data_IF_787202068007
#
_entry.id   IF_787202068007
#
_cell.length_a   1.000
_cell.length_b   1.000
_cell.length_c   1.000
_cell.angle_alpha   90.00
_cell.angle_beta   90.00
_cell.angle_gamma   90.00
#
_symmetry.space_group_name_H-M   'P 1'
#
loop_
_entity.id
_entity.type
_entity.pdbx_description
1 polymer ?
#
# COMPACT_ATOMS: atom_id res chain seq x y z
N UNK A 1 -18.35 11.23 -4.32
CA UNK A 1 -17.12 10.91 -4.39
C UNK A 1 -16.44 9.73 -4.75
N UNK A 2 -16.76 8.90 -3.47
CA UNK A 2 -16.03 7.41 -3.55
C UNK A 2 -15.87 6.82 -4.73
N UNK A 3 -17.03 6.55 -5.59
CA UNK A 3 -16.60 6.00 -6.83
C UNK A 3 -16.14 6.57 -8.05
N UNK A 4 -15.40 7.99 -7.73
CA UNK A 4 -14.57 8.12 -8.34
C UNK A 4 -12.81 7.59 -8.34
N UNK A 5 -12.78 7.50 -7.06
CA UNK A 5 -11.55 7.19 -6.49
C UNK A 5 -11.62 5.59 -6.80
N UNK A 6 -13.07 4.90 -6.67
CA UNK A 6 -12.36 3.68 -6.75
C UNK A 6 -12.38 2.93 -8.11
N UNK A 7 -13.35 3.97 -9.22
CA UNK A 7 -12.84 3.94 -10.65
C UNK A 7 -11.08 4.25 -11.05
N UNK A 8 -10.59 4.96 -10.08
CA UNK A 8 -9.53 5.55 -10.17
C UNK A 8 -8.58 4.52 -9.94
N UNK A 9 -8.81 3.79 -8.69
CA UNK A 9 -7.96 2.46 -8.25
C UNK A 9 -7.87 1.58 -9.62
N UNK A 10 -9.12 1.38 -10.13
CA UNK A 10 -8.85 0.29 -11.27
C UNK A 10 -8.18 0.06 -12.13
N UNK A 11 -7.16 -0.98 -12.49
CA UNK A 11 -6.03 -0.46 -13.44
C UNK A 11 -7.23 -0.85 -14.46
N UNK A 12 -6.19 -0.76 -15.90
CA UNK A 12 -5.62 0.43 -15.85
C UNK A 12 -6.05 2.53 -16.83
N UNK A 13 -7.28 2.41 -15.81
CA UNK A 13 -7.49 3.75 -15.76
C UNK A 13 -6.90 4.84 -15.18
N UNK A 14 -7.30 5.70 -16.12
CA UNK A 14 -6.41 7.28 -15.82
C UNK A 14 -7.73 8.38 -15.96
N UNK A 15 -7.09 10.01 -15.48
CA UNK A 15 -8.07 10.71 -15.02
C UNK A 15 -8.63 11.06 -16.04
N UNK A 16 -8.31 10.87 -17.50
CA UNK A 16 -8.93 11.01 -18.56
C UNK A 16 -10.14 9.71 -19.07
N UNK A 17 -10.38 8.68 -18.48
CA UNK A 17 -11.36 7.62 -18.63
C UNK A 17 -11.95 8.23 -17.53
N UNK A 18 -11.73 8.38 -16.40
CA UNK A 18 -12.80 8.65 -15.59
C UNK A 18 -13.32 10.59 -15.63
N UNK A 19 -12.75 11.28 -16.69
CA UNK A 19 -13.31 12.11 -17.23
C UNK A 19 -14.72 12.06 -18.20
N UNK A 20 -14.12 11.21 -18.90
CA UNK A 20 -15.53 10.54 -19.78
C UNK A 20 -16.76 9.87 -19.38
N UNK A 21 -16.34 9.40 -18.08
CA UNK A 21 -17.51 8.73 -17.37
C UNK A 21 -18.55 8.65 -16.61
N UNK A 22 -17.79 10.46 -15.82
CA UNK A 22 -18.50 10.95 -14.78
C UNK A 22 -18.28 12.51 -15.57
N UNK A 23 -18.20 13.00 -16.87
CA UNK A 23 -18.89 14.15 -17.21
C UNK A 23 -17.57 15.38 -16.45
N UNK A 24 -17.23 15.31 -15.68
CA UNK A 24 -15.98 16.16 -15.10
C UNK A 24 -14.61 16.57 -15.51
N UNK A 25 -13.85 17.43 -15.50
CA UNK A 25 -12.34 17.98 -15.75
C UNK A 25 -11.91 17.44 -15.24
N UNK A 26 -10.71 17.02 -15.56
CA UNK A 26 -9.48 16.38 -14.97
C UNK A 26 -8.89 16.90 -13.77
N UNK A 27 -8.75 18.09 -13.67
CA UNK A 27 -8.51 18.74 -13.06
C UNK A 27 -9.46 19.05 -10.84
N UNK A 28 -10.72 19.04 -11.82
CA UNK A 28 -11.69 18.28 -10.70
C UNK A 28 -11.84 17.28 -10.29
N UNK A 29 -11.53 16.00 -10.91
CA UNK A 29 -11.46 14.80 -10.60
C UNK A 29 -10.37 14.72 -9.64
N UNK A 30 -8.81 15.15 -10.28
CA UNK A 30 -7.75 15.18 -9.63
C UNK A 30 -8.46 15.81 -7.88
N UNK A 31 -8.82 16.66 -7.96
CA UNK A 31 -9.03 17.51 -6.61
C UNK A 31 -10.08 16.69 -5.68
N UNK A 32 -10.99 16.27 -5.95
CA UNK A 32 -11.72 15.00 -5.91
C UNK A 32 -11.16 14.01 -5.01
N UNK A 33 -10.45 13.61 -6.02
CA UNK A 33 -9.64 12.21 -5.70
C UNK A 33 -8.86 12.40 -4.89
N UNK A 34 -7.88 13.10 -4.90
CA UNK A 34 -7.27 13.53 -3.74
C UNK A 34 -8.14 13.91 -1.95
N UNK A 35 -8.72 14.75 -2.01
CA UNK A 35 -9.46 14.96 -1.14
C UNK A 35 -10.15 13.79 -0.61
N UNK A 36 -10.65 12.98 -0.85
CA UNK A 36 -11.33 11.71 -0.63
C UNK A 36 -9.97 10.83 -0.14
N UNK A 37 -8.96 10.52 -1.01
CA UNK A 37 -7.95 9.81 -0.16
C UNK A 37 -7.27 10.41 1.17
N UNK A 38 -7.14 11.88 1.26
CA UNK A 38 -7.20 12.38 2.32
C UNK A 38 -7.79 12.55 3.65
N UNK A 39 -9.25 11.82 3.14
CA UNK A 39 -10.19 11.91 4.57
C UNK A 39 -10.02 10.20 4.85
N UNK A 40 -9.73 9.55 3.80
CA UNK A 40 -9.50 8.10 4.10
C UNK A 40 -8.61 8.04 4.75
N UNK A 41 -7.37 8.73 4.95
CA UNK A 41 -6.10 8.58 5.25
C UNK A 41 -6.21 8.98 7.07
N UNK A 42 -6.59 10.21 7.09
CA UNK A 42 -6.70 10.56 8.27
C UNK A 42 -7.52 9.73 9.07
N UNK A 43 -8.76 8.88 8.73
CA UNK A 43 -10.14 8.48 9.38
C UNK A 43 -9.29 7.07 9.43
N UNK A 44 -8.81 6.21 8.62
CA UNK A 44 -8.37 4.83 8.92
C UNK A 44 -6.58 4.89 9.43
N UNK A 45 -6.08 5.95 9.59
CA UNK A 45 -4.64 6.04 10.07
C UNK A 45 -4.08 4.75 10.97
N UNK A 46 -4.79 5.21 11.90
CA UNK A 46 -4.77 4.38 13.17
C UNK A 46 -4.69 2.74 12.51
N UNK A 47 -5.12 2.11 11.78
CA UNK A 47 -5.67 0.85 11.24
C UNK A 47 -4.89 0.49 9.90
N UNK A 48 -4.56 1.51 9.68
CA UNK A 48 -3.42 1.52 8.18
C UNK A 48 -1.73 1.45 8.71
N UNK A 49 -1.88 1.94 10.65
CA UNK A 49 -0.18 2.02 10.85
C UNK A 49 -0.60 0.11 11.91
N UNK A 50 -1.18 0.57 12.42
CA UNK A 50 -1.52 -1.07 12.68
C UNK A 50 -2.86 -1.31 13.03
N UNK A 51 -3.72 -2.10 12.59
CA UNK A 51 -4.85 -2.70 12.38
C UNK A 51 -4.85 -3.59 14.27
N UNK A 52 -5.00 -2.86 15.11
CA UNK A 52 -5.40 -3.66 16.76
C UNK A 52 -6.64 -5.16 16.71
N UNK A 53 -7.52 -4.89 15.81
CA UNK A 53 -8.35 -6.09 15.71
C UNK A 53 -8.04 -7.12 15.27
N UNK A 54 -6.97 -7.01 14.43
CA UNK A 54 -6.29 -8.19 13.85
C UNK A 54 -5.11 -8.80 14.56
N UNK A 55 -4.88 -7.58 15.44
CA UNK A 55 -3.52 -7.62 16.43
C UNK A 55 -4.36 -8.53 18.26
N UNK A 56 -5.05 -9.28 18.03
CA UNK A 56 -5.70 -9.74 19.35
C UNK A 56 -4.59 -10.92 19.26
N UNK A 57 -4.98 -11.21 20.92
CA UNK A 57 -3.72 -12.73 21.72
C UNK A 57 -4.34 -13.64 20.97
N UNK A 58 -5.50 -13.71 20.66
CA UNK A 58 -6.09 -15.76 20.39
C UNK A 58 -5.97 -15.42 18.45
N UNK A 59 -5.90 -14.43 17.93
CA UNK A 59 -5.54 -14.50 16.95
C UNK A 59 -4.25 -14.53 16.22
N UNK A 60 -3.29 -14.14 16.70
CA UNK A 60 -2.45 -13.77 17.12
C UNK A 60 -1.71 -15.49 17.54
N UNK A 61 -1.71 -16.05 18.33
CA UNK A 61 -1.76 -17.53 19.17
C UNK A 61 -1.83 -18.54 17.66
N UNK A 62 -3.03 -18.31 16.80
CA UNK A 62 -3.60 -19.44 16.04
C UNK A 62 -2.60 -19.21 14.90
N UNK A 63 -2.16 -17.66 14.41
CA UNK A 63 -1.00 -17.49 13.30
C UNK A 63 0.09 -18.10 13.74
N UNK A 64 0.60 -18.20 15.00
CA UNK A 64 1.91 -18.80 15.29
C UNK A 64 1.84 -20.09 15.17
N UNK A 65 0.69 -20.54 15.59
CA UNK A 65 0.70 -22.35 15.81
C UNK A 65 0.62 -22.67 14.23
N UNK A 66 -0.31 -22.08 13.33
CA UNK A 66 -0.54 -22.43 12.04
C UNK A 66 1.07 -22.79 11.22
N UNK A 67 1.58 -21.28 11.51
CA UNK A 67 3.02 -20.96 10.76
C UNK A 67 4.46 -22.07 11.00
N UNK A 68 4.11 -22.32 12.85
CA UNK A 68 4.89 -23.74 13.39
C UNK A 68 4.82 -24.87 12.45
N UNK A 69 3.54 -25.01 12.56
CA UNK A 69 2.65 -26.53 12.04
C UNK A 69 3.14 -26.63 10.50
N UNK A 70 3.20 -25.68 10.11
CA UNK A 70 3.44 -25.52 8.34
C UNK A 70 5.50 -25.08 8.54
N UNK A 71 5.95 -25.50 9.40
CA UNK A 71 7.07 -26.07 9.13
C UNK A 71 8.51 -24.99 9.55
N UNK A 72 7.52 -23.88 10.02
CA UNK A 72 8.71 -22.45 10.75
C UNK A 72 9.30 -23.36 11.81
N UNK A 73 10.72 -23.11 12.21
CA UNK A 73 11.52 -23.25 12.99
C UNK A 73 11.16 -22.44 14.36
N UNK A 74 10.41 -21.03 13.87
CA UNK A 74 10.22 -20.16 15.12
C UNK A 74 8.52 -20.64 15.33
N UNK A 75 8.26 -19.93 16.94
CA UNK A 75 7.27 -20.56 17.71
C UNK A 75 5.99 -19.24 17.67
N UNK A 76 6.74 -18.19 17.18
CA UNK A 76 6.27 -16.83 17.72
C UNK A 76 5.91 -16.06 16.30
N UNK A 77 5.96 -16.19 14.98
CA UNK A 77 5.68 -15.46 13.99
C UNK A 77 4.15 -15.48 13.43
N UNK A 78 3.81 -14.51 13.14
CA UNK A 78 2.59 -14.57 13.33
C UNK A 78 2.00 -13.82 11.63
N UNK A 79 3.33 -13.33 11.29
CA UNK A 79 3.14 -12.33 9.90
C UNK A 79 4.11 -12.33 9.40
N UNK A 80 4.32 -11.85 7.76
CA UNK A 80 5.59 -11.24 7.08
C UNK A 80 5.43 -10.06 6.62
N UNK A 81 6.73 -9.86 6.85
CA UNK A 81 6.80 -8.56 5.95
C UNK A 81 7.17 -8.43 4.44
N UNK A 82 6.54 -7.87 3.64
CA UNK A 82 6.99 -7.52 2.00
C UNK A 82 6.80 -6.45 1.73
N UNK A 83 7.91 -6.00 0.84
CA UNK A 83 8.29 -4.70 0.24
C UNK A 83 7.76 -4.82 -0.88
N UNK A 84 6.78 -3.54 -1.81
CA UNK A 84 6.37 -3.78 -2.98
C UNK A 84 6.72 -2.05 -3.74
N UNK A 85 7.16 -2.43 -4.48
CA UNK A 85 7.69 -1.90 -5.62
C UNK A 85 6.37 -0.94 -6.23
N UNK A 86 5.89 0.29 -6.00
CA UNK A 86 4.54 0.58 -6.79
C UNK A 86 4.98 1.39 -7.94
N UNK A 87 4.84 1.42 -8.92
CA UNK A 87 5.24 1.87 -10.53
C UNK A 87 4.77 3.32 -10.44
N UNK A 88 5.59 4.10 -10.73
CA UNK A 88 4.84 5.26 -11.30
C UNK A 88 5.68 6.05 -12.25
N UNK A 89 4.62 7.09 -12.91
CA UNK A 89 5.33 7.60 -14.23
C UNK A 89 6.87 8.64 -13.96
N UNK A 90 7.22 8.94 -14.96
CA UNK A 90 8.72 9.31 -14.59
C UNK A 90 8.34 10.71 -14.18
N UNK A 91 8.99 11.20 -13.18
CA UNK A 91 8.76 12.40 -12.37
C UNK A 91 9.38 13.53 -13.59
N UNK A 92 8.52 14.97 -13.65
CA UNK A 92 10.07 15.48 -13.92
C UNK A 92 10.80 16.27 -13.17
N UNK A 93 10.95 16.20 -12.25
CA UNK A 93 11.95 16.68 -11.49
C UNK A 93 12.49 15.82 -10.45
N UNK A 94 13.77 15.35 -9.41
CA UNK A 94 14.38 14.57 -9.10
C UNK A 94 14.52 13.25 -9.33
N UNK A 95 13.99 12.91 -10.86
CA UNK A 95 13.98 11.54 -11.32
C UNK A 95 14.71 10.68 -10.76
N UNK A 96 15.90 11.01 -10.31
CA UNK A 96 16.74 10.10 -9.71
C UNK A 96 16.27 9.23 -8.41
N UNK A 97 16.10 10.70 -7.38
CA UNK A 97 15.40 9.70 -6.47
C UNK A 97 13.97 9.04 -6.06
N UNK A 98 13.27 8.17 -7.60
CA UNK A 98 12.58 7.50 -7.82
C UNK A 98 12.62 6.16 -8.47
N UNK A 99 13.93 5.96 -9.23
CA UNK A 99 14.45 5.25 -9.99
C UNK A 99 14.88 4.17 -9.34
N UNK A 100 14.56 2.93 -9.44
CA UNK A 100 14.73 2.05 -8.77
C UNK A 100 15.79 1.37 -9.36
N UNK A 101 17.26 1.00 -9.88
CA UNK A 101 18.52 0.30 -10.29
C UNK A 101 17.74 -1.35 -10.49
N UNK A 102 17.50 -1.86 -9.46
CA UNK A 102 17.06 -3.17 -9.44
C UNK A 102 16.04 -3.88 -10.64
N UNK A 103 14.69 -2.87 -10.08
CA UNK A 103 13.53 -2.52 -11.11
C UNK A 103 13.88 -2.25 -12.66
N UNK A 104 14.71 -1.44 -12.45
CA UNK A 104 14.97 -0.49 -13.70
C UNK A 104 13.56 0.28 -14.29
N UNK A 105 12.62 1.22 -12.77
CA UNK A 105 11.75 1.70 -13.40
C UNK A 105 11.97 2.94 -12.06
N UNK A 106 10.63 3.77 -12.52
CA UNK A 106 10.34 4.62 -11.61
C UNK A 106 9.09 4.16 -10.22
N UNK A 107 9.45 3.84 -9.16
CA UNK A 107 8.66 3.42 -8.37
C UNK A 107 8.63 4.32 -7.05
N UNK A 108 8.00 4.11 -6.11
CA UNK A 108 7.60 4.53 -4.64
C UNK A 108 7.65 2.67 -4.22
N UNK A 109 8.46 2.87 -2.73
CA UNK A 109 8.03 1.90 -1.62
C UNK A 109 7.51 2.01 -1.04
N UNK A 110 6.59 0.76 -0.79
CA UNK A 110 5.79 0.27 0.57
C UNK A 110 6.39 -0.97 1.08
N UNK A 111 5.96 -0.90 2.41
CA UNK A 111 6.30 -2.12 3.28
C UNK A 111 5.01 -2.29 3.91
N UNK A 112 4.49 -3.71 3.55
CA UNK A 112 3.28 -4.39 4.46
C UNK A 112 3.56 -5.67 5.36
N UNK A 113 2.65 -5.55 6.42
CA UNK A 113 2.82 -6.81 7.07
C UNK A 113 1.32 -7.25 6.68
N UNK A 114 1.71 -8.34 6.50
CA UNK A 114 0.46 -9.72 5.93
C UNK A 114 0.14 -10.45 6.75
N UNK A 115 -0.69 -10.75 7.78
CA UNK A 115 -1.68 -11.79 8.34
C UNK A 115 -2.11 -13.25 7.33
N UNK A 116 -1.86 -14.30 8.07
CA UNK A 116 -2.28 -15.32 7.81
C UNK A 116 -3.46 -15.53 6.70
N UNK A 117 -4.47 -14.74 7.07
CA UNK A 117 -6.06 -14.59 6.20
C UNK A 117 -6.14 -13.91 5.15
N UNK A 118 -4.55 -12.95 4.82
CA UNK A 118 -4.21 -12.16 3.88
C UNK A 118 -4.57 -10.78 3.89
N UNK A 119 -4.81 -10.50 5.25
CA UNK A 119 -5.20 -8.97 5.43
C UNK A 119 -3.67 -8.65 5.62
N UNK A 120 -3.68 -6.98 5.06
CA UNK A 120 -2.92 -5.59 5.45
C UNK A 120 -2.90 -5.52 7.02
N UNK A 121 -2.03 -5.91 7.91
CA UNK A 121 -2.25 -5.64 8.87
C UNK A 121 -1.35 -4.12 9.22
N UNK A 122 -0.26 -4.40 8.76
CA UNK A 122 0.71 -2.36 9.29
C UNK A 122 0.96 -2.21 7.67
N UNK A 123 0.57 -0.99 7.11
CA UNK A 123 1.57 -0.20 6.00
C UNK A 123 2.50 0.93 6.00
N UNK A 124 3.60 0.56 5.78
CA UNK A 124 4.76 2.09 5.62
C UNK A 124 4.49 2.45 4.41
N UNK A 125 5.02 3.70 4.44
CA UNK A 125 5.70 4.64 3.41
C UNK A 125 4.72 5.50 3.20
N UNK A 126 5.37 6.29 1.73
CA UNK A 126 6.15 5.58 0.65
C UNK A 126 7.30 6.28 1.21
N UNK A 127 8.19 5.32 0.77
CA UNK A 127 10.00 5.47 0.38
C UNK A 127 10.61 5.16 -0.80
N UNK A 128 11.57 5.84 -1.02
CA UNK A 128 11.97 6.17 -2.17
C UNK A 128 12.22 4.90 -2.69
N UNK A 129 12.40 4.76 -4.67
CA UNK A 129 12.47 3.31 -5.00
C UNK A 129 13.68 2.48 -4.92
N UNK A 130 15.19 3.66 -4.70
CA UNK A 130 16.16 3.07 -4.57
C UNK A 130 16.38 2.25 -2.87
N UNK A 131 16.10 2.88 -2.18
CA UNK A 131 16.08 2.54 -0.96
C UNK A 131 15.64 0.65 -0.45
N UNK A 132 16.80 0.51 -0.12
CA UNK A 132 16.62 -1.22 0.47
C UNK A 132 15.64 -0.95 1.38
N UNK A 133 14.91 -2.40 1.21
CA UNK A 133 13.76 -2.78 1.57
C UNK A 133 14.64 -3.59 3.32
N UNK A 134 15.68 -3.83 3.84
CA UNK A 134 16.64 -3.75 4.75
C UNK A 134 16.86 -2.80 5.85
N UNK A 135 16.57 -1.07 5.02
CA UNK A 135 17.36 -0.10 5.48
C UNK A 135 15.17 0.61 5.39
N UNK A 136 14.16 0.08 5.22
CA UNK A 136 12.89 0.83 5.28
C UNK A 136 12.20 0.01 6.37
N UNK A 137 12.06 0.50 7.81
CA UNK A 137 11.75 0.20 9.11
C UNK A 137 11.02 1.54 9.97
#
# INVERSE_FOLDING_TARGET
>A
ALGKLLKQLVFPNCLWDISQTFGHSPGELLWIVLYVVGNLKEQYKDILKWDMDQLMLQLLKQFCEAIHEAGSPLVSVFGFIDGTDHRISRPLHNQRKYYSGQKRQHCLKYQGVVSLDGIIIHLAGPFLGPDHDLTIF
#
